data_IF_238858869494
#
_entry.id   IF_238858869494
#
_cell.length_a   1.000
_cell.length_b   1.000
_cell.length_c   1.000
_cell.angle_alpha   90.00
_cell.angle_beta   90.00
_cell.angle_gamma   90.00
#
_symmetry.space_group_name_H-M   'P 1'
#
loop_
_entity.id
_entity.type
_entity.pdbx_description
1 polymer ?
#
# COMPACT_ATOMS: atom_id res chain seq x y z
N UNK A 1 -3.25 24.05 -17.95
CA UNK A 1 -3.82 24.23 -16.11
C UNK A 1 -4.16 22.81 -16.33
N UNK A 2 -4.17 21.77 -15.46
CA UNK A 2 -4.36 20.34 -15.18
C UNK A 2 -5.90 20.77 -15.35
N UNK A 3 -6.77 19.55 -14.98
CA UNK A 3 -8.33 19.94 -14.56
C UNK A 3 -8.36 19.35 -13.31
N UNK A 4 -9.26 20.10 -12.15
CA UNK A 4 -9.03 19.60 -10.64
C UNK A 4 -9.48 18.23 -10.80
N UNK A 5 -8.99 17.05 -10.16
CA UNK A 5 -9.22 16.13 -9.99
C UNK A 5 -10.54 15.88 -8.99
N UNK A 6 -10.15 16.64 -7.98
CA UNK A 6 -11.03 17.00 -6.29
C UNK A 6 -11.81 18.54 -6.66
N UNK A 7 -13.15 18.69 -5.80
CA UNK A 7 -13.83 19.73 -5.95
C UNK A 7 -12.92 20.42 -5.46
N UNK A 8 -12.56 19.99 -4.05
CA UNK A 8 -11.60 20.78 -3.04
C UNK A 8 -10.49 20.38 -2.96
N UNK A 9 -9.49 20.90 -3.20
CA UNK A 9 -7.90 20.83 -3.10
C UNK A 9 -7.14 21.32 -2.34
N UNK A 10 -6.24 21.25 -1.45
CA UNK A 10 -5.24 22.62 -0.72
C UNK A 10 -4.36 22.58 -1.57
N UNK A 11 -4.09 24.02 -1.27
CA UNK A 11 -3.22 24.36 -2.57
C UNK A 11 -1.66 23.58 -2.51
N UNK A 12 -1.11 22.52 -1.10
CA UNK A 12 -0.15 22.11 -1.30
C UNK A 12 -0.17 21.15 -1.98
N UNK A 13 -1.16 20.46 -1.82
CA UNK A 13 -1.44 19.02 -2.93
C UNK A 13 -1.64 19.62 -4.29
N UNK A 14 -2.21 20.13 -4.44
CA UNK A 14 -2.18 21.04 -5.97
C UNK A 14 -0.68 21.43 -6.81
N UNK A 15 -0.06 21.86 -5.69
CA UNK A 15 1.41 22.18 -6.04
C UNK A 15 2.46 20.96 -6.11
N UNK A 16 1.85 19.87 -5.59
CA UNK A 16 2.78 18.83 -5.05
C UNK A 16 2.58 17.99 -6.24
N UNK A 17 1.24 18.08 -6.73
CA UNK A 17 1.07 17.12 -8.55
C UNK A 17 1.49 17.94 -9.46
N UNK A 18 1.61 19.38 -9.08
CA UNK A 18 2.27 19.75 -10.55
C UNK A 18 3.87 19.20 -10.51
N UNK A 19 4.13 19.71 -9.30
CA UNK A 19 5.88 19.44 -9.09
C UNK A 19 5.98 17.89 -9.85
N UNK A 20 5.21 16.77 -9.33
CA UNK A 20 5.20 16.01 -10.22
C UNK A 20 5.30 15.86 -11.62
N UNK A 21 4.13 16.24 -12.18
CA UNK A 21 3.95 16.48 -13.36
C UNK A 21 5.59 16.71 -14.06
N UNK A 22 5.96 18.10 -13.47
CA UNK A 22 7.30 18.70 -14.08
C UNK A 22 8.26 17.70 -14.08
N UNK A 23 8.55 17.22 -12.71
CA UNK A 23 9.36 16.82 -13.03
C UNK A 23 10.15 14.96 -12.96
N UNK A 24 9.02 14.38 -13.55
CA UNK A 24 8.55 12.89 -13.66
C UNK A 24 9.63 12.41 -14.69
N UNK A 25 9.85 13.19 -15.60
CA UNK A 25 10.76 12.71 -17.03
C UNK A 25 12.39 12.88 -16.52
N UNK A 26 12.75 13.56 -15.22
CA UNK A 26 13.79 13.10 -14.55
C UNK A 26 13.75 11.71 -13.78
N UNK A 27 12.35 10.92 -13.14
CA UNK A 27 12.79 10.53 -12.06
C UNK A 27 13.08 8.69 -13.10
N UNK A 28 13.79 7.79 -12.51
CA UNK A 28 14.00 6.88 -13.38
C UNK A 28 12.46 5.62 -13.68
N UNK A 29 12.93 5.74 -15.14
CA UNK A 29 11.50 4.60 -15.40
C UNK A 29 11.42 3.41 -15.00
N UNK A 30 10.34 2.87 -15.07
CA UNK A 30 10.03 1.32 -14.54
C UNK A 30 9.83 0.49 -16.11
N UNK A 31 10.04 -0.45 -16.33
CA UNK A 31 10.09 -1.29 -17.35
C UNK A 31 8.32 -1.89 -17.71
N UNK A 32 7.67 -1.03 -19.02
CA UNK A 32 6.36 -1.26 -19.21
C UNK A 32 5.43 -0.61 -18.32
N UNK A 33 5.88 0.83 -17.70
CA UNK A 33 5.17 1.74 -17.21
C UNK A 33 4.31 2.48 -18.01
N UNK A 34 4.46 2.67 -19.35
CA UNK A 34 3.86 3.36 -20.26
C UNK A 34 1.61 2.98 -20.17
N UNK A 35 1.95 1.20 -20.02
CA UNK A 35 0.70 1.01 -20.18
C UNK A 35 -0.43 1.47 -19.19
N UNK A 36 0.23 1.91 -18.08
CA UNK A 36 -0.78 3.23 -16.90
C UNK A 36 -0.51 4.56 -17.47
N UNK A 37 0.84 5.30 -17.91
CA UNK A 37 0.92 6.51 -17.46
C UNK A 37 0.01 6.83 -19.11
N UNK A 38 -0.21 6.42 -20.25
CA UNK A 38 -0.85 6.50 -21.44
C UNK A 38 -2.12 6.88 -21.02
N UNK A 39 -3.16 6.01 -19.57
CA UNK A 39 -4.01 5.84 -19.59
C UNK A 39 -4.53 7.44 -19.31
N UNK A 40 -3.57 7.65 -18.02
CA UNK A 40 -4.09 8.39 -16.67
C UNK A 40 -4.37 9.63 -17.25
N UNK A 41 -3.07 10.09 -18.77
CA UNK A 41 -2.77 11.58 -19.23
C UNK A 41 -4.30 11.66 -19.78
N UNK A 42 -5.22 10.47 -20.02
CA UNK A 42 -6.00 11.23 -20.76
C UNK A 42 -7.93 11.52 -20.07
N UNK A 43 -7.26 10.85 -18.89
CA UNK A 43 -8.72 11.10 -17.30
C UNK A 43 -8.44 9.79 -16.63
N UNK A 44 -8.45 10.46 -14.90
CA UNK A 44 -9.18 9.32 -14.18
C UNK A 44 -10.83 9.79 -13.61
N UNK A 45 -11.55 8.78 -13.27
CA UNK A 45 -12.64 8.93 -13.13
C UNK A 45 -13.02 8.05 -11.54
N UNK A 46 -12.00 8.54 -10.43
CA UNK A 46 -12.64 7.55 -9.42
C UNK A 46 -13.97 7.96 -8.83
N UNK A 47 -14.83 6.74 -9.13
CA UNK A 47 -16.23 6.75 -8.51
C UNK A 47 -16.31 5.47 -7.27
N UNK A 48 -16.71 5.82 -5.99
CA UNK A 48 -16.56 5.04 -5.06
C UNK A 48 -18.32 4.79 -4.22
N UNK A 49 -17.98 3.82 -3.49
CA UNK A 49 -18.80 3.93 -2.25
C UNK A 49 -18.30 2.83 -1.45
N UNK A 50 -19.13 2.59 -0.13
CA UNK A 50 -18.50 2.02 0.72
C UNK A 50 -17.10 2.49 1.68
N UNK A 51 -16.97 3.46 1.77
CA UNK A 51 -15.62 4.13 2.66
C UNK A 51 -15.78 4.22 4.11
N UNK A 52 -15.21 3.25 4.20
CA UNK A 52 -15.51 3.50 5.77
C UNK A 52 -15.52 4.99 6.43
N UNK A 53 -16.22 5.34 7.36
CA UNK A 53 -16.21 7.00 7.62
C UNK A 53 -16.97 6.84 9.25
N UNK A 54 -16.10 7.11 10.02
CA UNK A 54 -15.75 6.97 11.40
C UNK A 54 -15.28 8.00 12.40
N UNK A 55 -15.59 8.79 13.24
CA UNK A 55 -15.10 9.82 13.93
C UNK A 55 -15.18 9.40 15.30
N UNK A 56 -14.87 8.97 15.89
CA UNK A 56 -13.71 8.20 17.32
C UNK A 56 -13.09 9.06 18.05
N UNK A 57 -12.84 9.02 19.34
CA UNK A 57 -11.80 9.43 19.72
C UNK A 57 -10.22 8.91 20.03
N UNK A 58 -10.20 7.52 19.48
CA UNK A 58 -9.26 6.63 18.59
C UNK A 58 -8.99 6.71 17.49
N UNK A 59 -9.89 6.30 16.65
CA UNK A 59 -9.89 6.04 15.40
C UNK A 59 -11.11 7.07 14.50
N UNK A 60 -10.16 7.71 13.49
CA UNK A 60 -10.82 8.55 12.15
C UNK A 60 -10.35 7.87 11.20
N UNK A 61 -11.56 7.79 10.40
CA UNK A 61 -11.62 7.30 9.09
C UNK A 61 -12.76 7.91 8.15
N UNK A 62 -12.03 8.29 7.08
CA UNK A 62 -13.02 9.37 5.70
C UNK A 62 -12.16 8.87 4.62
N UNK A 63 -12.72 9.47 3.56
CA UNK A 63 -12.32 9.80 2.03
C UNK A 63 -10.50 10.46 2.34
N UNK A 64 -9.61 9.84 1.34
CA UNK A 64 -8.58 11.00 1.22
C UNK A 64 -8.90 12.18 1.18
N UNK A 65 -9.90 12.65 0.02
CA UNK A 65 -10.29 13.80 -0.67
C UNK A 65 -10.60 14.80 0.49
N UNK A 66 -11.65 13.89 1.31
CA UNK A 66 -11.65 14.60 2.61
C UNK A 66 -10.46 15.11 4.05
N UNK A 67 -10.17 14.01 3.75
CA UNK A 67 -8.39 14.18 5.05
C UNK A 67 -7.53 14.71 4.43
N UNK A 68 -7.08 15.17 3.26
CA UNK A 68 -6.31 16.02 2.92
C UNK A 68 -6.39 17.69 2.94
N UNK A 69 -7.69 18.09 3.48
CA UNK A 69 -8.34 19.13 3.90
C UNK A 69 -8.18 19.09 5.46
N UNK A 70 -8.80 18.42 5.97
CA UNK A 70 -9.08 18.23 7.77
C UNK A 70 -7.55 17.70 8.41
N UNK A 71 -6.89 16.82 7.73
CA UNK A 71 -5.50 16.36 8.09
C UNK A 71 -4.59 17.15 7.86
N UNK A 72 -4.93 18.63 6.95
CA UNK A 72 -3.58 18.82 6.35
C UNK A 72 -2.37 19.12 6.50
N UNK A 73 -2.20 19.16 7.33
CA UNK A 73 -0.27 19.28 8.21
C UNK A 73 0.45 17.74 7.68
N UNK A 74 -0.87 17.00 8.52
CA UNK A 74 -0.43 15.65 8.77
C UNK A 74 0.03 14.89 7.35
N UNK A 75 -0.86 15.22 6.63
CA UNK A 75 -1.00 14.97 5.22
C UNK A 75 0.05 15.37 3.80
N UNK A 76 0.20 16.66 4.47
CA UNK A 76 1.70 17.05 3.75
C UNK A 76 2.93 16.46 3.97
N UNK A 77 3.26 16.21 5.15
CA UNK A 77 4.12 15.64 5.74
C UNK A 77 4.31 14.08 5.48
N UNK A 78 3.36 13.75 5.14
CA UNK A 78 3.25 12.12 4.97
C UNK A 78 2.95 11.41 3.55
N UNK A 79 1.59 12.15 3.19
CA UNK A 79 1.36 11.44 1.85
C UNK A 79 2.30 11.82 0.70
N UNK A 80 2.44 10.74 0.51
CA UNK A 80 4.17 9.44 -0.41
C UNK A 80 5.39 10.41 -0.78
N UNK A 81 5.08 10.75 1.21
CA UNK A 81 6.78 11.45 1.24
C UNK A 81 7.61 10.45 2.31
N UNK A 82 6.90 8.91 3.06
CA UNK A 82 8.13 8.31 3.94
C UNK A 82 7.71 7.11 3.31
N UNK A 83 6.97 6.21 2.84
CA UNK A 83 6.29 5.42 2.49
C UNK A 83 6.39 5.00 0.96
N UNK A 84 5.30 5.63 0.38
CA UNK A 84 5.63 5.56 -1.33
C UNK A 84 6.42 6.89 -1.49
N UNK A 85 7.64 7.26 -1.95
CA UNK A 85 8.20 8.48 -2.52
C UNK A 85 7.97 8.33 -3.84
N UNK A 86 6.65 9.37 -3.97
CA UNK A 86 6.48 9.90 -5.37
C UNK A 86 8.09 10.50 -6.16
N UNK A 87 9.37 10.68 -5.70
CA UNK A 87 10.61 10.22 -6.55
C UNK A 87 11.20 9.54 -7.05
N UNK A 88 10.59 8.18 -6.78
CA UNK A 88 10.85 6.95 -7.07
C UNK A 88 11.66 6.71 -8.07
N UNK A 89 10.28 6.88 -8.44
CA UNK A 89 10.12 6.43 -10.14
C UNK A 89 9.06 7.62 -11.10
N UNK A 90 8.52 7.93 -12.45
CA UNK A 90 8.16 7.85 -13.05
C UNK A 90 6.75 7.93 -13.08
N UNK A 91 6.85 6.32 -12.75
CA UNK A 91 5.10 5.91 -12.07
C UNK A 91 4.73 6.42 -10.66
N UNK A 92 5.05 6.21 -10.21
CA UNK A 92 4.68 6.86 -8.36
C UNK A 92 5.09 8.65 -8.53
N UNK A 93 5.60 9.54 -9.32
CA UNK A 93 5.38 10.71 -9.33
C UNK A 93 3.94 11.23 -10.38
N UNK A 94 3.47 9.88 -11.41
CA UNK A 94 2.17 9.92 -12.18
C UNK A 94 0.77 9.51 -11.58
N UNK A 95 1.52 8.56 -10.13
CA UNK A 95 0.44 7.98 -9.33
C UNK A 95 0.09 9.64 -8.78
N UNK A 96 1.08 9.79 -8.15
CA UNK A 96 0.83 11.27 -6.83
C UNK A 96 -0.47 12.39 -7.78
N UNK A 97 0.43 12.50 -9.35
CA UNK A 97 -0.14 14.01 -9.94
C UNK A 97 -1.51 13.39 -10.55
N UNK A 98 -1.91 12.10 -9.66
CA UNK A 98 -3.51 11.73 -11.05
C UNK A 98 -4.33 10.88 -9.87
N UNK A 99 -4.09 10.94 -8.38
CA UNK A 99 -4.55 9.74 -7.47
C UNK A 99 -6.09 10.63 -7.49
N UNK A 100 -7.15 9.68 -7.67
CA UNK A 100 -8.88 10.15 -7.79
C UNK A 100 -9.34 9.67 -6.85
N UNK A 101 -8.76 8.62 -6.11
CA UNK A 101 -9.75 8.22 -4.22
C UNK A 101 -8.91 7.82 -4.32
N UNK A 102 -9.55 7.42 -2.44
CA UNK A 102 -8.82 6.89 -1.39
C UNK A 102 -9.37 6.91 0.11
N UNK A 103 -8.77 5.87 0.70
CA UNK A 103 -9.47 5.69 2.29
C UNK A 103 -8.27 6.41 3.26
N UNK A 104 -8.27 7.26 4.35
CA UNK A 104 -7.64 7.69 5.55
C UNK A 104 -8.30 7.32 6.48
N UNK A 105 -6.98 6.71 7.13
CA UNK A 105 -7.45 5.80 8.32
C UNK A 105 -6.30 6.31 9.02
N UNK A 106 -6.49 7.11 10.63
CA UNK A 106 -5.83 7.17 11.44
C UNK A 106 -6.00 6.91 13.18
N UNK A 107 -5.16 6.03 13.56
CA UNK A 107 -5.21 5.21 14.89
C UNK A 107 -4.17 6.10 15.96
N UNK A 108 -5.18 6.60 17.20
CA UNK A 108 -4.69 7.16 18.06
C UNK A 108 -4.33 6.58 18.82
N UNK A 109 -3.73 6.43 20.32
CA UNK A 109 -3.10 5.50 21.25
C UNK A 109 -4.33 5.26 22.02
N UNK A 110 -4.70 4.38 22.50
CA UNK A 110 -6.42 3.24 23.27
C UNK A 110 -5.64 2.01 24.10
N UNK A 111 -6.13 2.25 24.74
CA UNK A 111 -5.82 1.07 26.35
C UNK A 111 -5.94 -0.83 25.41
N UNK A 112 -6.50 -0.80 24.05
CA UNK A 112 -6.24 -1.91 23.49
C UNK A 112 -7.57 -1.87 22.36
N UNK A 113 -7.12 -2.06 21.24
CA UNK A 113 -8.28 -2.52 20.12
C UNK A 113 -8.97 -3.84 19.56
N UNK A 114 -9.77 -4.35 20.55
CA UNK A 114 -10.03 -6.03 20.28
C UNK A 114 -10.47 -6.38 19.42
N UNK A 115 -11.00 -5.61 18.17
CA UNK A 115 -11.58 -5.62 16.77
C UNK A 115 -11.00 -5.79 15.81
N UNK A 116 -10.44 -6.33 14.64
CA UNK A 116 -9.98 -5.89 13.01
C UNK A 116 -11.03 -4.71 12.95
N UNK A 117 -10.08 -3.84 12.24
CA UNK A 117 -10.57 -1.89 11.41
C UNK A 117 -11.12 -2.61 10.19
N UNK A 118 -12.33 -3.20 9.65
CA UNK A 118 -12.41 -3.49 7.93
C UNK A 118 -12.53 -2.67 7.14
N UNK A 119 -11.93 -2.26 6.05
CA UNK A 119 -12.67 -1.17 5.57
C UNK A 119 -13.04 -2.10 3.97
N UNK A 120 -13.98 -2.04 3.53
CA UNK A 120 -14.71 -2.95 2.47
C UNK A 120 -15.14 -2.28 1.28
N UNK A 121 -13.89 -0.99 0.38
CA UNK A 121 -14.92 -0.08 -0.42
C UNK A 121 -14.79 -0.78 -2.21
N UNK A 122 -16.13 -0.41 -2.42
CA UNK A 122 -16.41 -0.56 -4.06
C UNK A 122 -15.68 0.68 -4.99
N UNK A 123 -14.75 0.16 -5.36
CA UNK A 123 -14.47 1.50 -6.88
C UNK A 123 -14.57 1.27 -7.85
N UNK A 124 -14.24 2.41 -8.72
CA UNK A 124 -14.36 2.67 -10.34
C UNK A 124 -13.32 3.22 -10.34
N UNK A 125 -12.02 3.10 -10.36
CA UNK A 125 -10.92 3.72 -9.99
C UNK A 125 -9.48 3.16 -10.89
N UNK A 126 -9.02 3.89 -11.86
CA UNK A 126 -7.70 3.83 -12.14
C UNK A 126 -6.49 3.93 -11.48
N UNK A 127 -6.76 4.80 -10.66
CA UNK A 127 -5.49 5.06 -9.51
C UNK A 127 -5.93 5.75 -8.02
N UNK A 128 -5.87 4.88 -7.32
CA UNK A 128 -6.12 4.86 -5.67
C UNK A 128 -5.43 4.75 -5.16
N UNK A 129 -5.82 5.84 -3.90
CA UNK A 129 -4.38 6.03 -2.50
C UNK A 129 -4.78 5.56 -1.36
N UNK A 130 -4.82 4.71 -0.78
CA UNK A 130 -5.08 4.10 0.83
C UNK A 130 -3.74 5.18 1.55
N UNK A 131 -4.33 5.98 3.08
CA UNK A 131 -2.74 6.18 3.78
C UNK A 131 -3.36 5.99 5.28
N UNK A 132 -2.60 5.05 6.01
CA UNK A 132 -3.22 4.55 7.32
C UNK A 132 -1.79 5.50 8.69
N UNK A 133 -2.60 5.87 9.20
CA UNK A 133 -1.72 6.67 10.61
C UNK A 133 -1.45 6.02 11.42
N UNK A 134 -0.77 5.41 12.28
CA UNK A 134 -0.69 4.75 13.49
C UNK A 134 0.02 5.23 14.05
N UNK A 135 -0.42 5.68 15.26
CA UNK A 135 0.47 6.29 16.69
C UNK A 135 1.16 5.41 17.34
N UNK A 136 2.07 5.61 18.15
CA UNK A 136 2.97 4.90 18.99
C UNK A 136 2.13 4.22 19.68
N UNK A 137 2.74 2.91 20.13
CA UNK A 137 2.17 2.11 21.15
C UNK A 137 0.64 1.53 20.97
N UNK A 138 0.07 2.05 19.68
CA UNK A 138 -0.83 1.00 18.99
C UNK A 138 -0.87 -0.13 18.88
N UNK A 139 -1.61 -1.57 19.12
CA UNK A 139 -1.81 -1.98 18.96
C UNK A 139 -3.18 -3.07 18.01
N UNK A 140 -3.29 -3.04 16.64
CA UNK A 140 -4.08 -2.72 15.92
C UNK A 140 -4.33 -4.36 14.95
N UNK A 141 -5.03 -4.74 14.39
CA UNK A 141 -5.55 -5.36 13.14
C UNK A 141 -5.96 -4.55 12.29
N UNK A 142 -5.73 -4.35 10.85
CA UNK A 142 -6.55 -3.65 10.21
C UNK A 142 -6.41 -4.77 8.68
N UNK A 143 -7.76 -4.26 8.21
CA UNK A 143 -8.12 -5.30 7.10
C UNK A 143 -8.68 -4.57 5.63
N UNK A 144 -7.81 -4.69 5.03
CA UNK A 144 -8.53 -4.05 3.40
C UNK A 144 -8.89 -4.95 2.75
N UNK A 145 -10.63 -5.04 2.31
CA UNK A 145 -10.96 -5.62 1.22
C UNK A 145 -11.70 -5.31 -0.07
N UNK A 146 -10.87 -4.39 -0.44
CA UNK A 146 -11.32 -3.39 -1.70
C UNK A 146 -11.61 -4.43 -2.11
N UNK A 147 -12.59 -3.72 -3.25
CA UNK A 147 -13.43 -3.83 -4.81
C UNK A 147 -13.12 -3.25 -5.51
N UNK A 148 -12.72 -3.53 -6.71
CA UNK A 148 -11.69 -2.26 -8.07
C UNK A 148 -12.23 -2.57 -9.50
N UNK A 149 -13.77 -1.86 -9.99
CA UNK A 149 -13.99 -2.56 -11.35
C UNK A 149 -13.96 -1.58 -12.27
N UNK A 150 -13.13 -0.69 -12.39
CA UNK A 150 -12.57 -0.24 -13.95
C UNK A 150 -11.86 -0.84 -14.76
N UNK A 151 -11.51 -1.89 -14.96
CA UNK A 151 -11.49 -2.75 -16.98
C UNK A 151 -9.95 -1.35 -17.54
N UNK A 152 -9.84 -1.22 -16.71
CA UNK A 152 -8.67 0.30 -16.92
C UNK A 152 -7.63 -0.34 -16.53
N UNK A 153 -6.23 -0.10 -16.75
CA UNK A 153 -4.60 -0.27 -16.21
C UNK A 153 -4.98 0.40 -14.95
N UNK A 154 -4.95 -0.30 -13.44
CA UNK A 154 -5.11 0.11 -12.02
C UNK A 154 -3.89 0.63 -11.68
N UNK A 155 -2.84 1.53 -10.87
CA UNK A 155 -2.47 1.50 -9.76
C UNK A 155 -3.17 1.68 -8.39
N UNK A 156 -2.80 0.84 -7.44
CA UNK A 156 -3.56 0.74 -6.19
C UNK A 156 -2.50 1.19 -4.98
N UNK A 157 -2.06 2.00 -4.58
CA UNK A 157 -1.27 2.47 -3.72
C UNK A 157 -1.75 2.64 -2.50
N UNK A 158 -1.09 2.01 -1.36
CA UNK A 158 -1.15 1.95 0.14
C UNK A 158 0.52 2.28 1.04
N UNK A 159 -0.11 3.26 1.82
CA UNK A 159 0.67 3.83 2.68
C UNK A 159 0.67 2.99 4.58
N UNK A 160 1.52 2.97 4.60
CA UNK A 160 1.19 2.37 6.53
C UNK A 160 2.37 2.96 6.87
N UNK A 161 1.59 4.49 7.59
CA UNK A 161 2.94 4.87 8.86
C UNK A 161 2.79 4.54 10.12
N UNK A 162 3.74 3.63 10.63
CA UNK A 162 3.80 2.73 12.01
C UNK A 162 4.62 3.33 13.12
N UNK A 163 3.77 3.83 14.13
CA UNK A 163 4.35 5.22 15.06
C UNK A 163 5.13 3.92 16.00
N UNK A 164 5.93 4.46 17.00
CA UNK A 164 6.97 3.85 17.73
C UNK A 164 6.39 2.95 18.74
N UNK A 165 7.33 1.66 18.63
CA UNK A 165 6.37 0.19 19.58
C UNK A 165 4.91 0.31 19.17
N UNK A 166 4.73 0.27 18.02
CA UNK A 166 3.35 0.23 17.78
C UNK A 166 3.66 -1.87 17.16
N UNK A 167 2.49 -2.04 17.28
CA UNK A 167 2.39 -3.41 16.87
C UNK A 167 0.95 -3.69 15.83
N UNK A 168 1.21 -4.44 14.51
CA UNK A 168 0.59 -3.86 13.74
C UNK A 168 0.69 -5.19 12.57
N UNK A 169 -1.00 -5.63 12.98
CA UNK A 169 -1.08 -6.54 11.22
C UNK A 169 -1.84 -6.06 10.20
N UNK A 170 -1.61 -5.72 9.39
CA UNK A 170 -2.44 -5.36 8.18
C UNK A 170 -2.76 -6.54 7.39
N UNK A 171 -4.09 -6.60 6.56
CA UNK A 171 -4.07 -7.22 6.03
C UNK A 171 -5.16 -7.22 4.87
N UNK A 172 -4.62 -7.58 3.57
CA UNK A 172 -5.04 -7.21 2.46
C UNK A 172 -5.30 -8.09 1.43
N UNK A 173 -6.93 -8.24 1.09
CA UNK A 173 -8.11 -8.82 0.32
C UNK A 173 -8.54 -8.50 -0.88
N UNK A 174 -7.69 -7.22 -1.63
CA UNK A 174 -8.51 -6.82 -2.95
C UNK A 174 -8.65 -7.36 -3.91
N UNK A 175 -9.89 -7.42 -4.60
CA UNK A 175 -10.19 -8.06 -5.80
C UNK A 175 -10.54 -6.80 -7.01
N UNK A 176 -9.89 -7.05 -7.81
CA UNK A 176 -9.70 -6.30 -9.18
C UNK A 176 -9.95 -6.53 -10.36
N UNK A 177 -11.21 -5.92 -11.60
CA UNK A 177 -10.95 -6.40 -12.73
C UNK A 177 -10.49 -5.16 -13.80
N UNK A 178 -9.53 -5.06 -13.26
CA UNK A 178 -8.43 -4.05 -14.23
C UNK A 178 -7.65 -4.92 -14.78
N UNK A 179 -7.21 -4.41 -16.20
CA UNK A 179 -6.86 -5.32 -17.13
C UNK A 179 -4.75 -5.65 -16.64
N UNK A 180 -4.41 -4.39 -15.87
CA UNK A 180 -3.19 -4.87 -15.55
C UNK A 180 -2.85 -3.51 -14.62
N UNK A 181 -2.56 -4.65 -12.75
CA UNK A 181 -2.80 -4.14 -12.20
C UNK A 181 -1.08 -3.56 -11.11
N UNK A 182 -1.20 -2.03 -10.95
CA UNK A 182 0.18 -2.11 -10.58
C UNK A 182 -0.07 -1.98 -8.85
N UNK A 183 0.41 -2.61 -8.30
CA UNK A 183 -0.01 -3.08 -6.40
C UNK A 183 0.82 -2.51 -5.67
N UNK A 184 0.97 -1.76 -4.84
CA UNK A 184 2.40 -0.34 -3.85
C UNK A 184 1.43 -0.63 -2.26
N UNK A 185 2.03 -1.82 -1.90
CA UNK A 185 1.82 -1.92 -0.27
C UNK A 185 3.38 -1.51 0.20
N UNK A 186 3.44 -0.37 0.76
CA UNK A 186 4.47 0.22 1.35
C UNK A 186 4.42 0.77 2.96
N UNK A 187 5.39 0.46 3.65
CA UNK A 187 5.51 0.76 5.07
C UNK A 187 6.58 1.94 5.49
N UNK A 188 6.01 2.70 6.53
CA UNK A 188 7.22 3.44 7.35
C UNK A 188 7.05 2.85 8.81
N UNK A 189 8.45 2.45 9.51
CA UNK A 189 8.01 1.97 10.53
C UNK A 189 8.76 2.45 11.73
N UNK A 190 8.41 3.28 12.83
CA UNK A 190 9.37 3.77 13.51
C UNK A 190 9.94 2.77 14.72
N UNK A 191 10.81 3.01 15.35
CA UNK A 191 11.93 2.57 16.91
C UNK A 191 10.71 1.58 17.40
N UNK A 192 11.22 0.63 17.28
CA UNK A 192 10.37 -0.65 18.07
C UNK A 192 9.12 -1.03 17.50
N UNK A 193 8.57 -0.77 16.75
CA UNK A 193 7.35 -1.19 15.99
C UNK A 193 7.73 -2.78 15.23
N UNK A 194 6.48 -3.23 15.63
CA UNK A 194 6.56 -5.12 14.39
C UNK A 194 5.27 -4.35 13.64
N UNK A 195 5.34 -4.83 12.28
CA UNK A 195 4.60 -4.75 11.62
C UNK A 195 4.41 -5.94 10.58
N UNK A 196 3.34 -6.71 10.35
CA UNK A 196 3.05 -8.20 10.12
C UNK A 196 2.07 -7.95 8.54
N UNK A 197 2.28 -7.96 7.46
CA UNK A 197 1.58 -8.18 6.49
C UNK A 197 1.15 -9.69 6.40
N UNK A 198 -0.71 -9.62 5.82
CA UNK A 198 -0.75 -10.66 5.14
C UNK A 198 -1.83 -10.16 3.59
N UNK A 199 -1.09 -10.48 3.09
CA UNK A 199 -1.84 -10.40 1.21
C UNK A 199 -2.11 -11.06 0.89
N UNK A 200 -3.27 -11.02 0.33
CA UNK A 200 -3.79 -12.35 -0.83
C UNK A 200 -4.27 -11.63 -1.44
N UNK A 201 -3.21 -11.95 -3.13
CA UNK A 201 -3.88 -11.46 -4.63
C UNK A 201 -3.93 -12.71 -5.52
N UNK A 202 -5.19 -12.66 -5.70
CA UNK A 202 -5.42 -13.45 -6.70
C UNK A 202 -6.29 -12.78 -8.06
N UNK A 203 -5.29 -12.70 -9.45
CA UNK A 203 -5.95 -12.17 -10.36
C UNK A 203 -6.16 -12.89 -11.50
N UNK A 204 -7.27 -12.19 -11.95
CA UNK A 204 -7.40 -13.40 -13.79
C UNK A 204 -6.72 -12.56 -14.83
N UNK A 205 -6.15 -11.21 -14.45
CA UNK A 205 -5.58 -10.79 -15.74
C UNK A 205 -3.39 -10.86 -15.17
N UNK A 206 -3.34 -9.51 -15.25
CA UNK A 206 -1.77 -9.69 -14.65
C UNK A 206 -1.77 -8.36 -13.49
N UNK A 207 -0.52 -8.67 -12.99
CA UNK A 207 -0.17 -7.81 -11.90
C UNK A 207 0.76 -7.56 -11.03
N UNK A 208 1.27 -6.53 -11.03
CA UNK A 208 2.73 -6.29 -10.05
C UNK A 208 2.47 -6.33 -9.00
N UNK A 209 2.92 -6.57 -7.55
CA UNK A 209 3.00 -6.67 -6.45
C UNK A 209 4.12 -6.15 -5.99
N UNK A 210 4.00 -4.86 -4.98
CA UNK A 210 5.17 -4.08 -5.10
C UNK A 210 5.27 -3.82 -3.22
N UNK A 211 6.00 -4.32 -2.86
CA UNK A 211 6.14 -4.36 -0.74
C UNK A 211 7.71 -3.91 -0.92
N UNK A 212 7.09 -3.09 0.43
CA UNK A 212 8.10 -2.00 0.81
C UNK A 212 7.91 -1.61 2.34
N UNK A 213 9.15 -1.73 3.24
CA UNK A 213 9.12 -1.33 4.95
C UNK A 213 10.40 -0.56 4.61
N UNK A 214 10.37 1.12 5.23
CA UNK A 214 11.87 1.36 5.87
C UNK A 214 11.48 1.51 7.26
N UNK A 215 12.26 0.53 8.04
CA UNK A 215 12.71 0.33 9.58
C UNK A 215 12.94 1.10 9.99
N UNK A 216 12.74 2.51 10.64
CA UNK A 216 13.77 3.96 11.39
C UNK A 216 13.64 3.31 12.56
N UNK A 217 14.80 3.13 13.07
CA UNK A 217 15.20 2.51 14.37
C UNK A 217 15.79 1.17 14.46
N UNK A 218 15.70 1.18 16.22
CA UNK A 218 16.30 -0.34 16.45
C UNK A 218 14.63 -1.03 16.60
N UNK A 219 15.21 -2.18 16.96
CA UNK A 219 14.02 -3.15 17.03
C UNK A 219 12.83 -3.78 16.65
N UNK A 220 12.87 -3.24 15.35
CA UNK A 220 12.00 -2.62 14.07
C UNK A 220 12.14 -4.06 13.30
N UNK A 221 10.46 -4.89 13.54
CA UNK A 221 10.13 -6.03 12.59
C UNK A 221 9.22 -5.85 11.57
N UNK A 222 9.82 -6.27 10.59
CA UNK A 222 8.95 -6.59 9.56
C UNK A 222 8.44 -7.83 8.62
N UNK A 223 7.63 -8.59 8.92
CA UNK A 223 7.20 -9.61 8.45
C UNK A 223 6.05 -10.06 7.62
N UNK A 224 5.99 -9.49 6.31
CA UNK A 224 5.03 -10.16 5.08
C UNK A 224 5.37 -11.71 5.10
N UNK A 225 4.18 -12.15 4.76
CA UNK A 225 3.45 -13.06 4.43
C UNK A 225 2.54 -12.83 3.23
N UNK A 226 3.03 -13.44 1.91
CA UNK A 226 2.15 -12.82 1.01
C UNK A 226 1.49 -14.42 0.28
N UNK A 227 0.11 -14.39 -0.48
CA UNK A 227 -0.10 -15.84 -1.30
C UNK A 227 -0.53 -15.01 -2.40
N UNK A 228 -0.23 -15.44 -3.36
CA UNK A 228 -0.22 -15.02 -5.46
C UNK A 228 -0.81 -16.82 -5.49
N UNK A 229 -2.05 -16.21 -6.36
CA UNK A 229 -2.09 -16.76 -7.41
C UNK A 229 -2.52 -16.12 -9.13
N UNK A 230 -2.05 -16.68 -10.44
CA UNK A 230 -2.54 -15.57 -11.54
C UNK A 230 -1.40 -15.19 -11.88
N UNK A 231 -1.18 -14.71 -12.88
CA UNK A 231 0.11 -14.08 -13.66
C UNK A 231 0.63 -12.70 -13.06
N UNK A 232 1.84 -12.95 -12.30
CA UNK A 232 2.08 -11.67 -11.30
C UNK A 232 3.45 -11.63 -11.21
N UNK A 233 4.23 -10.66 -11.32
CA UNK A 233 5.68 -10.19 -10.46
C UNK A 233 5.26 -9.37 -9.40
N UNK A 234 5.92 -10.16 -7.95
CA UNK A 234 6.29 -9.66 -7.08
C UNK A 234 7.81 -9.25 -7.06
N UNK A 235 7.24 -7.69 -6.75
CA UNK A 235 9.26 -7.08 -6.25
C UNK A 235 8.74 -6.77 -4.78
N UNK A 236 9.56 -7.30 -3.64
CA UNK A 236 9.89 -7.17 -2.39
C UNK A 236 10.99 -6.47 -1.84
N UNK A 237 10.96 -5.20 -1.54
CA UNK A 237 12.16 -4.69 -0.81
C UNK A 237 12.33 -3.96 0.87
N UNK A 238 13.81 -3.62 1.19
CA UNK A 238 13.67 -3.67 2.99
C UNK A 238 14.35 -2.65 2.64
N UNK A 239 14.58 -1.76 3.80
CA UNK A 239 15.59 -0.53 3.86
C UNK A 239 15.17 -0.10 5.63
N UNK A 240 16.41 0.06 6.12
CA UNK A 240 16.28 0.63 7.49
C UNK A 240 17.34 0.57 8.05
N UNK A 241 17.75 0.85 9.30
CA UNK A 241 18.80 0.65 10.30
C UNK A 241 18.64 1.14 11.49
N UNK A 242 19.94 0.35 12.66
CA UNK A 242 19.14 0.58 13.97
C UNK A 242 19.97 -1.59 14.35
N UNK A 243 19.96 -1.84 15.53
CA UNK A 243 20.35 -2.91 15.95
C UNK A 243 19.09 -3.67 16.10
N UNK A 244 19.20 -5.01 16.21
CA UNK A 244 18.00 -5.62 16.75
C UNK A 244 17.13 -5.53 15.49
N UNK A 245 16.70 -4.99 14.59
CA UNK A 245 15.88 -4.59 13.23
C UNK A 245 16.52 -5.59 12.27
N UNK A 246 14.89 -6.25 11.67
CA UNK A 246 15.23 -7.84 10.64
C UNK A 246 14.02 -7.36 9.55
N UNK A 247 14.32 -8.07 8.71
CA UNK A 247 12.26 -8.38 8.23
C UNK A 247 12.62 -10.10 7.52
N UNK A 248 11.15 -10.45 7.49
CA UNK A 248 11.21 -11.99 7.25
C UNK A 248 10.07 -12.27 6.03
N UNK A 249 10.41 -12.26 4.82
CA UNK A 249 9.19 -12.83 3.67
C UNK A 249 8.90 -13.90 3.12
N UNK A 250 7.60 -14.34 3.96
CA UNK A 250 6.71 -15.70 3.66
C UNK A 250 6.36 -15.12 2.46
N UNK A 251 6.51 -16.33 1.18
CA UNK A 251 5.94 -16.48 -0.18
C UNK A 251 5.07 -17.71 -0.09
N UNK A 252 3.78 -17.56 -0.42
CA UNK A 252 2.94 -18.72 -1.26
C UNK A 252 2.65 -18.76 -2.32
N UNK A 253 3.09 -18.93 -3.77
CA UNK A 253 3.05 -18.78 -4.95
C UNK A 253 3.10 -20.41 -5.79
N UNK A 254 2.17 -20.04 -6.87
CA UNK A 254 2.43 -20.53 -8.41
C UNK A 254 3.64 -19.93 -8.50
N UNK A 255 5.21 -21.05 -9.04
CA UNK A 255 6.23 -20.23 -9.10
C UNK A 255 6.25 -20.51 -11.17
N UNK A 256 4.91 -21.38 -11.85
CA UNK A 256 4.62 -21.09 -13.19
C UNK A 256 4.53 -19.56 -13.45
N UNK A 257 3.32 -19.02 -12.58
CA UNK A 257 2.62 -17.81 -13.08
C UNK A 257 3.48 -16.51 -12.04
N UNK A 258 3.91 -16.88 -11.15
CA UNK A 258 4.55 -15.88 -10.19
C UNK A 258 5.82 -15.94 -10.81
N UNK A 259 6.56 -14.82 -11.17
CA UNK A 259 7.42 -14.38 -11.10
C UNK A 259 7.80 -13.20 -10.13
N UNK A 260 9.39 -12.82 -9.52
CA UNK A 260 10.08 -12.32 -8.96
C UNK A 260 10.91 -12.16 -8.43
N UNK A 261 11.72 -10.80 -8.10
CA UNK A 261 13.09 -10.82 -7.81
C UNK A 261 13.47 -11.11 -6.15
N UNK A 262 14.69 -12.04 -6.21
CA UNK A 262 14.88 -12.37 -4.39
C UNK A 262 14.87 -11.15 -3.47
N UNK A 263 14.35 -11.07 -2.50
CA UNK A 263 14.01 -10.68 -1.76
C UNK A 263 15.30 -9.97 -1.13
N UNK A 264 15.09 -7.95 -0.76
CA UNK A 264 16.66 -7.36 -0.80
C UNK A 264 16.43 -6.16 0.07
N UNK A 265 17.33 -5.92 0.24
CA UNK A 265 17.55 -4.50 0.65
C UNK A 265 17.69 -3.55 -0.03
N UNK A 266 17.06 -2.52 -0.46
CA UNK A 266 17.12 -1.49 -1.75
C UNK A 266 17.64 -0.22 -1.43
N UNK A 267 18.78 0.23 -0.65
CA UNK A 267 19.73 0.88 -0.54
C UNK A 267 19.66 1.10 1.39
N UNK A 268 21.15 0.77 1.93
CA UNK A 268 21.45 1.31 3.57
C UNK A 268 22.19 0.49 4.04
N UNK A 269 22.26 0.17 5.25
CA UNK A 269 23.19 -0.47 6.45
C UNK A 269 22.44 -1.88 5.45
N UNK A 270 23.78 -2.93 6.06
CA UNK A 270 23.20 -4.30 6.32
C UNK A 270 22.42 -4.67 6.89
N UNK A 271 21.20 -4.99 6.61
CA UNK A 271 19.62 -5.67 7.89
C UNK A 271 20.13 -7.02 7.16
N UNK A 272 19.68 -7.58 8.29
CA UNK A 272 18.82 -9.23 8.36
C UNK A 272 17.96 -9.19 7.94
N UNK A 273 17.94 -10.00 6.67
CA UNK A 273 16.55 -10.46 5.83
C UNK A 273 16.31 -11.98 5.73
N UNK A 274 15.16 -12.04 5.43
CA UNK A 274 15.29 -14.08 5.00
C UNK A 274 14.09 -14.30 4.18
N UNK A 275 14.26 -14.44 3.19
CA UNK A 275 12.87 -15.25 2.36
C UNK A 275 13.01 -16.74 2.35
N UNK A 276 11.36 -16.90 2.91
CA UNK A 276 10.68 -18.36 2.54
C UNK A 276 9.77 -18.57 1.51
N UNK A 277 10.17 -19.10 0.34
CA UNK A 277 8.91 -19.05 -0.55
C UNK A 277 8.41 -20.89 -0.55
N UNK A 278 7.22 -20.99 -0.53
CA UNK A 278 6.71 -22.07 -0.60
C UNK A 278 5.88 -22.15 -1.82
N UNK A 279 5.08 -23.38 -2.61
CA UNK A 279 4.49 -24.01 -3.49
C UNK A 279 3.33 -23.29 -2.75
N UNK A 280 2.48 -22.77 -3.35
CA UNK A 280 0.69 -21.95 -3.12
C UNK A 280 -0.25 -23.28 -2.62
N UNK A 281 -0.02 -24.51 -3.27
CA UNK A 281 -1.13 -25.80 -1.72
C UNK A 281 -0.45 -25.91 -0.49
N UNK A 282 0.77 -25.52 -0.34
CA UNK A 282 1.07 -25.76 1.26
C UNK A 282 0.39 -24.70 2.02
N UNK A 283 -0.16 -23.69 1.52
CA UNK A 283 -1.00 -22.77 2.40
C UNK A 283 -2.20 -23.63 2.76
N UNK A 284 -3.11 -24.94 1.90
CA UNK A 284 -4.50 -25.19 2.50
C UNK A 284 -3.84 -26.19 3.88
N UNK A 285 -3.00 -26.03 4.16
CA UNK A 285 -2.07 -26.91 5.75
C UNK A 285 -2.06 -25.93 6.70
N UNK A 286 -2.03 -24.68 6.43
CA UNK A 286 -2.09 -23.25 7.27
C UNK A 286 -3.55 -23.05 8.07
N UNK A 287 -2.73 -22.55 9.40
CA UNK A 287 -4.33 -22.26 10.28
C UNK A 287 -4.19 -20.48 9.88
N UNK A 288 -4.06 -20.02 8.57
CA UNK A 288 -3.76 -18.59 8.45
C UNK A 288 -4.93 -17.95 8.00
N UNK A 289 -5.08 -16.83 8.21
CA UNK A 289 -6.09 -16.04 7.36
C UNK A 289 -6.08 -15.86 5.81
N UNK A 290 -5.03 -15.94 5.39
CA UNK A 290 -4.60 -16.19 3.90
C UNK A 290 -5.48 -17.60 3.33
N UNK A 291 -5.26 -19.01 3.91
CA UNK A 291 -5.98 -19.87 3.25
C UNK A 291 -7.39 -19.57 3.55
N UNK A 292 -7.90 -18.51 4.22
CA UNK A 292 -9.78 -18.52 4.24
C UNK A 292 -9.42 -18.26 2.85
N UNK A 293 -9.10 -16.86 2.69
CA UNK A 293 -9.37 -15.44 2.03
C UNK A 293 -8.86 -16.54 -0.20
N UNK A 294 -7.92 -17.28 0.35
CA UNK A 294 -7.22 -17.91 -1.28
C UNK A 294 -8.31 -19.11 -1.67
N UNK A 295 -8.93 -19.56 -0.24
CA UNK A 295 -9.99 -20.87 -0.59
C UNK A 295 -11.53 -20.13 -0.91
N UNK A 296 -11.34 -19.06 -0.36
CA UNK A 296 -12.77 -18.90 -1.10
C UNK A 296 -13.29 -18.58 -2.41
N UNK A 297 -14.42 -19.35 -2.47
CA UNK A 297 -14.70 -19.07 -4.22
C UNK A 297 -15.52 -18.02 -4.23
#
# INVERSE_FOLDING_TARGET
MMAKIWKKEPAWLEKKRQLAVILQSRFPTLPGQEEWIDHWQKRTTGVSRGWLSLQEDSLTAMPLEQAVNEYSTLLQENLMEKAIFWQDNQLAAMHLANIDCGQFIYLRPQITQERPIVFSTHLNSANTHNIIVISAEVNAVIEEQMVNDTLLPSYEGTEILVGANAHVTYRQANRSTSKNIYRTIHAYQAHGSTLQFEVASQVQTKATVDLYSFLDGQNTQWTPTIALSGTQQLTAMVDGFGKETSATLTQYRDSEMVTGAPFKVKAGEPLPISEDIHPLKELASSERWLKQIMTAE
#
